data_IF_056775498812
#
_entry.id   IF_056775498812
#
_cell.length_a   1.000
_cell.length_b   1.000
_cell.length_c   1.000
_cell.angle_alpha   90.00
_cell.angle_beta   90.00
_cell.angle_gamma   90.00
#
_symmetry.space_group_name_H-M   'P 1'
#
loop_
_entity.id
_entity.type
_entity.pdbx_description
1 polymer ?
#
# COMPACT_ATOMS: atom_id res chain seq x y z
N UNK A 1 -30.15 -36.59 -34.86
CA UNK A 1 -30.82 -35.20 -34.44
C UNK A 1 -30.15 -34.37 -34.21
N UNK A 2 -29.77 -33.08 -34.75
CA UNK A 2 -28.55 -32.65 -33.92
C UNK A 2 -28.77 -31.45 -32.95
N UNK A 3 -27.63 -31.82 -31.85
CA UNK A 3 -28.29 -31.07 -30.94
C UNK A 3 -27.62 -29.55 -30.99
N UNK A 4 -28.32 -28.82 -30.98
CA UNK A 4 -27.96 -27.13 -31.08
C UNK A 4 -27.28 -26.98 -29.95
N UNK A 5 -26.23 -26.74 -30.18
CA UNK A 5 -25.25 -25.86 -28.58
C UNK A 5 -25.64 -24.79 -28.30
N UNK A 6 -26.77 -24.46 -27.90
CA UNK A 6 -27.15 -22.91 -27.54
C UNK A 6 -25.76 -22.23 -26.97
N UNK A 7 -25.44 -20.99 -27.73
CA UNK A 7 -24.56 -20.37 -27.73
C UNK A 7 -24.99 -19.50 -26.41
N UNK A 8 -24.21 -19.44 -25.37
CA UNK A 8 -24.53 -18.47 -24.18
C UNK A 8 -23.90 -17.58 -24.43
N UNK A 9 -24.65 -16.82 -24.53
CA UNK A 9 -24.17 -15.25 -24.83
C UNK A 9 -23.09 -14.93 -23.70
N UNK A 10 -21.94 -14.70 -23.66
CA UNK A 10 -21.66 -14.10 -22.24
C UNK A 10 -21.86 -12.64 -22.47
N UNK A 11 -22.05 -12.64 -21.27
CA UNK A 11 -22.41 -10.61 -21.24
C UNK A 11 -21.22 -10.12 -20.96
N UNK A 12 -21.19 -8.90 -22.06
CA UNK A 12 -20.15 -8.31 -21.99
C UNK A 12 -20.28 -6.71 -21.23
N UNK A 13 -19.21 -6.66 -20.51
CA UNK A 13 -19.14 -4.95 -20.24
C UNK A 13 -18.08 -4.05 -20.54
N UNK A 14 -18.29 -3.22 -20.20
CA UNK A 14 -17.80 -1.68 -20.92
C UNK A 14 -16.64 -1.40 -20.10
N UNK A 15 -15.09 -1.54 -20.23
CA UNK A 15 -14.39 -1.02 -19.33
C UNK A 15 -14.46 0.50 -18.80
N UNK A 16 -14.72 1.27 -17.19
CA UNK A 16 -15.09 2.53 -17.23
C UNK A 16 -13.80 3.45 -17.43
N UNK A 17 -12.44 2.41 -16.92
CA UNK A 17 -11.54 3.65 -17.28
C UNK A 17 -11.01 3.70 -18.54
N UNK A 18 -11.38 2.81 -19.74
CA UNK A 18 -10.87 3.47 -21.18
C UNK A 18 -12.33 3.47 -22.30
N UNK A 19 -13.13 2.71 -21.68
CA UNK A 19 -14.24 2.48 -22.75
C UNK A 19 -14.44 1.31 -23.88
N UNK A 20 -13.03 0.22 -23.15
CA UNK A 20 -13.23 -0.82 -24.21
C UNK A 20 -14.05 -1.96 -23.63
N UNK A 21 -15.03 -2.73 -24.80
CA UNK A 21 -15.50 -4.10 -24.39
C UNK A 21 -14.81 -4.97 -24.20
N UNK A 22 -14.83 -5.84 -22.81
CA UNK A 22 -14.67 -7.05 -22.43
C UNK A 22 -15.91 -8.11 -22.24
N UNK A 23 -15.36 -9.13 -21.79
CA UNK A 23 -16.45 -10.54 -21.11
C UNK A 23 -16.56 -10.12 -19.69
N UNK A 24 -17.50 -10.30 -19.29
CA UNK A 24 -18.32 -10.16 -18.02
C UNK A 24 -17.18 -10.88 -16.97
N UNK A 25 -16.27 -12.10 -17.20
CA UNK A 25 -15.55 -12.98 -16.64
C UNK A 25 -14.23 -12.49 -16.40
N UNK A 26 -14.00 -10.98 -17.41
CA UNK A 26 -12.74 -10.61 -17.38
C UNK A 26 -12.14 -10.10 -16.18
N UNK A 27 -11.42 -10.31 -15.13
CA UNK A 27 -10.95 -9.60 -14.39
C UNK A 27 -10.20 -8.29 -14.48
N UNK A 28 -9.41 -7.90 -16.04
CA UNK A 28 -9.01 -6.66 -16.36
C UNK A 28 -9.30 -6.44 -17.55
N UNK A 29 -9.33 -5.18 -17.81
CA UNK A 29 -9.28 -4.88 -19.49
C UNK A 29 -8.07 -5.42 -20.02
N UNK A 30 -8.58 -5.75 -21.23
CA UNK A 30 -7.49 -6.34 -22.22
C UNK A 30 -7.35 -5.11 -23.11
N UNK A 31 -7.07 -4.12 -22.80
CA UNK A 31 -6.79 -2.71 -23.30
C UNK A 31 -5.67 -2.07 -22.51
N UNK A 32 -6.15 -1.69 -21.47
CA UNK A 32 -5.72 -0.76 -20.28
C UNK A 32 -5.40 -1.84 -19.12
N UNK A 33 -5.73 -2.48 -18.77
CA UNK A 33 -5.00 -3.33 -17.67
C UNK A 33 -5.78 -3.04 -16.47
N UNK A 34 -6.73 -1.66 -16.35
CA UNK A 34 -7.60 -1.18 -15.82
C UNK A 34 -8.78 -2.72 -14.72
N UNK A 35 -8.28 -2.85 -13.84
CA UNK A 35 -9.10 -3.99 -13.08
C UNK A 35 -10.58 -3.89 -13.50
N UNK A 36 -11.51 -4.82 -13.42
CA UNK A 36 -13.03 -4.98 -14.43
C UNK A 36 -13.66 -5.32 -13.13
N UNK A 37 -13.15 -5.68 -11.69
CA UNK A 37 -13.94 -6.38 -10.86
C UNK A 37 -13.13 -5.44 -9.74
N UNK A 38 -14.20 -4.84 -8.84
CA UNK A 38 -13.88 -4.75 -7.74
C UNK A 38 -13.91 -6.70 -7.03
N UNK A 39 -12.88 -7.13 -7.07
CA UNK A 39 -12.57 -8.14 -6.23
C UNK A 39 -13.03 -7.40 -4.46
N UNK A 40 -13.30 -7.71 -3.67
CA UNK A 40 -14.14 -7.61 -2.41
C UNK A 40 -13.14 -7.54 -1.53
N UNK A 41 -12.00 -6.88 -1.95
CA UNK A 41 -10.57 -6.52 -1.12
C UNK A 41 -11.70 -6.01 0.47
N UNK A 42 -11.98 -6.85 0.94
CA UNK A 42 -12.40 -7.05 2.60
C UNK A 42 -10.55 -6.48 3.00
N UNK A 43 -10.89 -5.23 3.49
CA UNK A 43 -10.13 -4.16 4.52
C UNK A 43 -8.75 -5.08 4.23
N UNK A 44 -7.90 -4.74 3.27
CA UNK A 44 -6.51 -4.97 3.28
C UNK A 44 -6.14 -3.64 3.80
N UNK A 45 -6.15 -3.25 4.67
CA UNK A 45 -5.41 -2.45 6.33
C UNK A 45 -4.18 -3.58 5.47
N UNK A 46 -3.12 -2.73 5.38
CA UNK A 46 -1.79 -3.10 5.38
C UNK A 46 -1.42 -3.46 6.12
N UNK A 47 -1.45 -5.50 6.09
CA UNK A 47 -1.47 -6.56 7.35
C UNK A 47 0.35 -6.16 6.86
N UNK A 48 0.99 -5.43 7.82
CA UNK A 48 2.15 -5.31 8.45
C UNK A 48 2.57 -6.76 8.43
N UNK A 49 4.00 -7.10 7.79
CA UNK A 49 4.80 -8.40 8.01
C UNK A 49 4.48 -8.93 9.07
N UNK A 50 3.19 -9.75 9.68
CA UNK A 50 2.98 -9.99 11.26
C UNK A 50 4.07 -11.48 10.88
N UNK A 51 4.55 -12.17 9.74
CA UNK A 51 4.81 -13.41 9.92
C UNK A 51 6.80 -12.96 9.42
N UNK A 52 7.00 -12.20 9.43
CA UNK A 52 8.87 -11.68 9.17
C UNK A 52 9.56 -11.99 10.36
N UNK A 53 9.26 -11.90 11.49
CA UNK A 53 10.03 -11.22 13.10
C UNK A 53 10.36 -10.40 12.54
N UNK A 54 10.91 -9.87 13.84
CA UNK A 54 11.78 -8.62 14.23
C UNK A 54 13.78 -8.83 14.62
N UNK A 55 14.12 -7.94 14.38
CA UNK A 55 15.48 -8.23 14.88
C UNK A 55 15.44 -6.82 16.02
N UNK A 56 16.43 -7.32 17.06
CA UNK A 56 16.70 -6.59 17.96
C UNK A 56 17.15 -5.36 18.13
N UNK A 57 16.51 -4.05 17.73
CA UNK A 57 17.90 -2.84 17.79
C UNK A 57 18.53 -2.74 19.25
N UNK A 58 18.84 -3.47 20.37
CA UNK A 58 20.09 -3.45 21.08
C UNK A 58 21.12 -4.44 20.50
N UNK A 59 20.40 -5.84 20.31
CA UNK A 59 21.67 -6.50 21.03
C UNK A 59 21.37 -7.80 19.33
N UNK A 60 20.96 -7.21 17.74
CA UNK A 60 20.52 -7.55 16.70
C UNK A 60 20.39 -9.17 16.53
N UNK A 61 19.58 -9.48 17.74
CA UNK A 61 18.95 -11.18 17.91
C UNK A 61 17.37 -11.11 17.29
N UNK A 62 17.66 -12.15 16.30
CA UNK A 62 16.03 -12.55 15.48
C UNK A 62 14.87 -12.61 16.56
N UNK A 63 13.69 -12.14 16.70
CA UNK A 63 12.64 -12.46 17.29
C UNK A 63 11.44 -12.95 16.29
N UNK A 64 11.07 -13.96 17.07
CA UNK A 64 9.83 -15.04 16.13
C UNK A 64 8.62 -13.92 16.15
N UNK A 65 8.03 -13.87 15.61
CA UNK A 65 6.65 -13.06 14.87
C UNK A 65 5.88 -13.03 16.15
N UNK A 66 5.47 -11.68 16.75
CA UNK A 66 4.03 -12.12 17.94
C UNK A 66 4.95 -11.85 19.30
N UNK A 67 6.70 -11.68 19.49
CA UNK A 67 7.15 -11.36 21.04
C UNK A 67 7.04 -10.03 21.28
N UNK A 68 6.66 -9.83 21.69
CA UNK A 68 6.99 -8.36 22.64
C UNK A 68 8.07 -8.16 23.46
N UNK A 69 9.17 -9.20 23.50
CA UNK A 69 10.51 -8.99 24.23
C UNK A 69 11.48 -9.27 23.70
N UNK A 70 12.28 -8.82 23.40
CA UNK A 70 13.53 -9.71 23.30
C UNK A 70 14.08 -11.26 24.05
N UNK A 71 14.02 -11.93 23.21
CA UNK A 71 14.61 -13.64 24.16
C UNK A 71 15.55 -13.64 24.83
N UNK A 72 16.38 -12.83 24.04
CA UNK A 72 18.02 -12.48 24.65
C UNK A 72 18.13 -11.75 25.31
N UNK A 73 18.10 -10.34 25.24
CA UNK A 73 18.20 -9.41 25.76
C UNK A 73 16.79 -8.93 27.07
N UNK A 74 16.17 -9.06 26.69
CA UNK A 74 14.51 -8.51 27.53
C UNK A 74 14.63 -7.32 27.18
N UNK A 75 14.43 -6.59 26.21
CA UNK A 75 14.49 -5.16 25.62
C UNK A 75 13.08 -5.62 25.08
N UNK A 76 11.81 -4.34 25.14
CA UNK A 76 10.76 -4.20 24.29
C UNK A 76 10.87 -4.12 23.14
N UNK A 77 10.37 -5.02 22.21
CA UNK A 77 10.02 -4.69 20.85
C UNK A 77 8.87 -4.09 20.57
N UNK A 78 8.73 -3.19 19.45
CA UNK A 78 7.81 -2.36 19.04
C UNK A 78 6.26 -2.85 19.41
N UNK A 79 5.58 -2.00 20.61
CA UNK A 79 4.36 -2.57 21.21
C UNK A 79 3.15 -3.28 20.15
N UNK A 80 2.14 -4.20 20.70
CA UNK A 80 0.52 -5.04 19.86
C UNK A 80 0.01 -3.50 19.67
N UNK A 81 -0.51 -3.15 18.57
CA UNK A 81 -0.80 -2.01 18.01
C UNK A 81 -1.81 -1.71 19.26
N UNK A 82 -0.96 -0.64 19.84
CA UNK A 82 -1.74 0.42 21.05
C UNK A 82 -2.73 1.43 19.83
N UNK A 83 -3.62 1.82 20.30
CA UNK A 83 -4.73 3.12 19.47
C UNK A 83 -3.36 4.14 18.88
N UNK A 84 -4.06 4.22 17.72
CA UNK A 84 -2.47 5.04 16.55
C UNK A 84 -2.64 6.65 17.05
N UNK A 85 -1.65 6.71 17.80
CA UNK A 85 -1.39 8.37 18.07
C UNK A 85 -0.98 8.81 16.59
N UNK A 86 -1.92 9.47 16.41
CA UNK A 86 -1.67 9.68 14.79
C UNK A 86 -0.49 11.00 14.52
N UNK A 87 0.64 10.87 13.89
CA UNK A 87 1.49 11.54 14.00
C UNK A 87 1.78 13.13 14.43
N UNK A 88 2.01 13.17 15.65
CA UNK A 88 2.15 14.40 16.17
C UNK A 88 2.27 16.01 14.98
N UNK A 89 1.87 16.26 14.74
CA UNK A 89 1.91 17.39 13.47
C UNK A 89 2.99 18.41 14.27
N UNK A 90 4.37 18.17 13.94
CA UNK A 90 5.52 18.98 14.04
C UNK A 90 5.79 20.04 13.46
N UNK A 91 4.89 20.54 12.52
CA UNK A 91 4.99 21.85 11.58
C UNK A 91 5.26 22.82 12.39
N UNK A 92 6.09 23.58 12.43
CA UNK A 92 5.97 24.86 13.02
C UNK A 92 5.01 25.67 12.86
N UNK A 93 4.41 26.43 13.13
CA UNK A 93 3.19 27.06 12.59
C UNK A 93 3.48 28.34 11.82
N UNK A 94 4.95 28.84 11.75
CA UNK A 94 5.45 29.62 11.18
C UNK A 94 5.65 29.39 9.78
N UNK A 95 5.40 29.76 8.39
CA UNK A 95 6.06 29.41 7.01
C UNK A 95 7.62 29.93 7.23
N UNK A 96 7.92 29.12 6.48
CA UNK A 96 9.04 29.52 6.22
C UNK A 96 9.35 30.85 5.41
N UNK A 97 10.12 31.61 5.61
CA UNK A 97 10.11 33.10 5.46
C UNK A 97 11.91 32.97 4.70
N UNK A 98 12.34 32.27 3.47
CA UNK A 98 12.90 32.16 2.90
C UNK A 98 13.91 33.67 2.93
N UNK A 99 15.28 34.07 3.11
CA UNK A 99 16.10 35.21 3.03
C UNK A 99 15.36 35.64 1.78
N UNK A 100 15.03 37.41 2.00
CA UNK A 100 14.83 38.34 0.59
C UNK A 100 15.84 38.77 -0.34
N UNK A 101 17.26 38.20 0.22
CA UNK A 101 18.24 38.37 -0.28
C UNK A 101 19.23 37.39 -0.59
N UNK A 102 18.77 36.75 -1.84
CA UNK A 102 19.99 36.29 -2.29
C UNK A 102 21.71 36.97 -2.09
N UNK A 103 22.64 36.14 -1.26
CA UNK A 103 23.78 37.03 -2.11
C UNK A 103 24.26 36.89 -3.03
N UNK A 104 24.74 38.17 -3.57
CA UNK A 104 24.79 38.12 -5.39
C UNK A 104 26.46 37.84 -5.19
N UNK A 105 27.05 36.59 -5.28
CA UNK A 105 28.08 35.78 -5.11
C UNK A 105 28.08 34.88 -6.07
N UNK A 106 27.26 34.40 -6.67
CA UNK A 106 27.50 32.95 -7.79
C UNK A 106 27.23 33.78 -9.23
N UNK A 107 27.89 34.34 -9.52
CA UNK A 107 28.23 35.05 -10.59
C UNK A 107 29.57 35.43 -10.47
N UNK A 108 30.64 34.27 -10.98
CA UNK A 108 32.06 34.54 -11.28
C UNK A 108 32.53 32.72 -11.40
N UNK A 109 32.91 31.94 -12.15
CA UNK A 109 33.03 32.16 -13.47
C UNK A 109 32.80 31.01 -14.29
#
# INVERSE_FOLDING_TARGET
>A
MRRATRMLAHPMLICPACGKENEDVASECKRCRAPLREEEAAADAVALPQSLGEVCRRCEAYNEPGVSVCTNCGLQLFAAPGPEQPPLDKTPPDAFTPPSQVPETLSEE
#
